data_IF_737968854105
#
_entry.id   IF_737968854105
#
_cell.length_a   1.000
_cell.length_b   1.000
_cell.length_c   1.000
_cell.angle_alpha   90.00
_cell.angle_beta   90.00
_cell.angle_gamma   90.00
#
_symmetry.space_group_name_H-M   'P 1'
#
loop_
_entity.id
_entity.type
_entity.pdbx_description
1 polymer ?
#
# COMPACT_ATOMS: atom_id res chain seq x y z
N UNK A 1 24.99 -13.49 47.66
CA UNK A 1 24.75 -15.78 47.49
C UNK A 1 24.07 -15.90 46.55
N UNK A 2 24.76 -16.53 45.35
CA UNK A 2 25.45 -17.05 44.71
C UNK A 2 26.27 -16.84 43.32
N UNK A 3 27.15 -16.32 42.57
CA UNK A 3 28.70 -17.33 42.46
C UNK A 3 28.83 -18.27 42.08
N UNK A 4 29.02 -17.80 40.52
CA UNK A 4 29.87 -18.93 39.91
C UNK A 4 29.35 -19.97 38.93
N UNK A 5 29.44 -20.03 37.59
CA UNK A 5 30.64 -20.36 37.36
C UNK A 5 30.94 -20.62 35.52
N UNK A 6 31.99 -19.95 34.73
CA UNK A 6 32.09 -20.23 33.16
C UNK A 6 33.39 -21.33 33.36
N UNK A 7 33.09 -22.02 32.12
CA UNK A 7 34.28 -22.61 31.65
C UNK A 7 33.44 -22.79 30.08
N UNK A 8 34.45 -22.62 29.16
CA UNK A 8 35.89 -22.39 28.63
C UNK A 8 35.80 -23.69 27.48
N UNK A 9 35.79 -23.86 26.72
CA UNK A 9 36.94 -24.24 25.35
C UNK A 9 37.67 -25.59 25.05
N UNK A 10 37.60 -26.34 24.11
CA UNK A 10 38.73 -26.10 23.20
C UNK A 10 38.56 -26.83 21.31
N UNK A 11 38.96 -25.65 21.14
CA UNK A 11 39.10 -25.56 19.40
C UNK A 11 40.48 -26.91 19.23
N UNK A 12 40.94 -27.58 17.93
CA UNK A 12 42.01 -27.90 17.71
C UNK A 12 41.93 -28.98 16.63
N UNK A 13 41.54 -28.89 15.25
CA UNK A 13 42.20 -29.03 13.68
C UNK A 13 41.94 -30.77 13.36
N UNK A 14 41.47 -31.45 12.12
CA UNK A 14 42.57 -31.24 10.97
C UNK A 14 42.22 -31.63 10.23
N UNK A 15 42.90 -30.87 8.68
CA UNK A 15 43.09 -31.14 6.91
C UNK A 15 43.12 -32.57 6.41
N UNK A 16 42.46 -32.39 6.09
CA UNK A 16 42.91 -33.31 4.51
C UNK A 16 42.83 -34.89 4.30
N UNK A 17 41.84 -35.46 2.71
CA UNK A 17 42.62 -35.23 1.43
C UNK A 17 41.93 -36.27 0.65
N UNK A 18 41.62 -35.62 -0.55
CA UNK A 18 41.96 -35.81 -1.70
C UNK A 18 41.24 -37.78 -2.06
N UNK A 19 39.93 -37.21 -3.26
CA UNK A 19 39.44 -37.81 -4.53
C UNK A 19 39.44 -39.02 -5.44
N UNK A 20 39.09 -39.04 -6.35
CA UNK A 20 38.22 -38.62 -7.39
C UNK A 20 37.01 -39.35 -8.14
N UNK A 21 36.49 -39.00 -8.87
CA UNK A 21 35.67 -39.90 -10.21
C UNK A 21 34.29 -39.87 -10.28
N UNK A 22 33.24 -39.15 -11.00
CA UNK A 22 33.14 -39.28 -12.49
C UNK A 22 32.56 -38.45 -13.25
N UNK A 23 33.01 -37.67 -14.38
CA UNK A 23 32.99 -36.91 -15.42
C UNK A 23 31.48 -37.72 -16.03
N UNK A 24 30.84 -36.96 -16.39
CA UNK A 24 30.13 -36.94 -17.91
C UNK A 24 28.81 -36.13 -17.47
N UNK A 25 29.06 -35.12 -18.81
CA UNK A 25 27.91 -34.29 -19.77
C UNK A 25 27.16 -33.78 -18.91
N UNK A 26 26.78 -32.22 -18.81
CA UNK A 26 25.79 -31.41 -19.46
C UNK A 26 26.24 -30.55 -20.45
N UNK A 27 25.24 -30.71 -21.11
CA UNK A 27 25.30 -30.18 -22.61
C UNK A 27 24.69 -28.55 -22.23
N UNK A 28 25.70 -27.36 -22.86
CA UNK A 28 25.40 -26.00 -22.68
C UNK A 28 23.98 -25.76 -23.06
N UNK A 29 23.26 -25.07 -21.98
CA UNK A 29 21.64 -24.71 -21.99
C UNK A 29 21.76 -23.38 -22.23
N UNK A 30 21.79 -22.35 -22.95
CA UNK A 30 21.50 -20.96 -22.76
C UNK A 30 20.96 -20.44 -22.47
N UNK A 31 21.13 -20.02 -20.82
CA UNK A 31 20.50 -19.56 -20.26
C UNK A 31 19.89 -17.96 -21.17
N UNK A 32 18.85 -18.04 -21.33
CA UNK A 32 18.31 -16.63 -21.42
C UNK A 32 18.05 -16.01 -20.47
N UNK A 33 19.04 -15.14 -19.85
CA UNK A 33 18.87 -13.89 -18.84
C UNK A 33 18.73 -13.20 -20.03
N UNK A 34 17.31 -12.18 -20.16
CA UNK A 34 16.50 -11.20 -19.97
C UNK A 34 17.37 -9.69 -19.34
N UNK A 35 19.03 -9.27 -19.50
CA UNK A 35 18.92 -8.34 -18.93
C UNK A 35 18.45 -7.53 -19.46
N UNK A 36 17.46 -7.26 -19.06
CA UNK A 36 16.49 -6.15 -18.82
C UNK A 36 17.46 -4.43 -17.75
N UNK A 37 18.25 -3.89 -18.81
CA UNK A 37 19.38 -2.69 -18.20
C UNK A 37 18.23 -1.85 -17.25
N UNK A 38 18.42 -1.14 -15.87
CA UNK A 38 17.29 -0.43 -14.98
C UNK A 38 16.74 0.32 -15.74
N UNK A 39 17.67 1.65 -16.48
CA UNK A 39 17.63 2.53 -17.42
C UNK A 39 16.48 2.75 -18.35
N UNK A 40 15.73 1.47 -18.87
CA UNK A 40 15.19 0.48 -19.85
C UNK A 40 13.65 1.01 -19.02
N UNK A 41 13.66 0.43 -17.96
CA UNK A 41 12.45 0.36 -17.31
C UNK A 41 12.29 2.13 -16.46
N UNK A 42 13.21 2.92 -16.04
CA UNK A 42 13.18 3.91 -16.07
C UNK A 42 12.38 4.76 -17.22
N UNK A 43 12.83 4.61 -18.07
CA UNK A 43 12.41 5.92 -19.30
C UNK A 43 10.64 4.80 -19.65
N UNK A 44 10.32 3.65 -19.14
CA UNK A 44 8.62 2.45 -19.30
C UNK A 44 7.75 3.79 -18.77
N UNK A 45 8.42 3.71 -17.20
CA UNK A 45 7.51 4.36 -16.68
C UNK A 45 7.36 6.03 -17.02
N UNK A 46 8.67 6.86 -16.83
CA UNK A 46 8.16 8.31 -17.39
C UNK A 46 7.36 8.08 -18.69
N UNK A 47 7.36 7.40 -20.00
CA UNK A 47 6.76 7.37 -21.32
C UNK A 47 5.29 6.98 -20.55
N UNK A 48 4.70 6.38 -20.05
CA UNK A 48 3.98 5.98 -19.11
C UNK A 48 3.22 7.05 -18.23
N UNK A 49 3.83 7.38 -18.02
CA UNK A 49 3.05 8.69 -16.78
C UNK A 49 3.08 9.78 -17.77
N UNK A 50 4.18 10.40 -18.61
CA UNK A 50 3.25 11.12 -19.43
C UNK A 50 2.61 10.93 -19.92
N UNK A 51 2.15 9.77 -21.26
CA UNK A 51 1.10 9.75 -21.83
C UNK A 51 -0.21 9.74 -20.86
N UNK A 52 -0.29 9.59 -19.51
CA UNK A 52 -1.52 9.73 -18.82
C UNK A 52 -1.73 11.00 -17.90
N UNK A 53 -0.85 12.12 -18.32
CA UNK A 53 -0.45 13.62 -18.18
C UNK A 53 -1.51 14.40 -19.17
N UNK A 54 -1.09 13.99 -20.26
CA UNK A 54 -1.47 14.42 -21.85
C UNK A 54 -2.43 13.90 -21.83
N UNK A 55 -2.53 12.67 -21.98
CA UNK A 55 -3.75 12.30 -22.55
C UNK A 55 -5.03 12.95 -22.36
N UNK A 56 -5.97 13.92 -23.88
CA UNK A 56 -6.63 14.75 -23.22
C UNK A 56 -8.61 13.58 -23.02
N UNK A 57 -8.61 12.04 -23.02
CA UNK A 57 -9.77 11.46 -22.86
C UNK A 57 -8.86 10.09 -22.46
N UNK A 58 -10.07 9.39 -22.10
CA UNK A 58 -10.05 7.90 -21.65
C UNK A 58 -9.03 6.97 -22.82
N UNK A 59 -9.89 7.60 -24.10
CA UNK A 59 -10.15 6.37 -25.25
C UNK A 59 -8.15 6.89 -26.03
N UNK A 60 -7.85 8.06 -25.77
CA UNK A 60 -6.77 8.71 -26.41
C UNK A 60 -5.43 7.70 -25.40
N UNK A 61 -5.89 7.62 -24.29
CA UNK A 61 -5.03 7.32 -23.31
C UNK A 61 -4.68 5.45 -23.40
N UNK A 62 -5.54 5.15 -23.79
CA UNK A 62 -5.48 3.73 -24.38
C UNK A 62 -5.19 3.21 -25.47
N UNK A 63 -5.23 4.11 -26.49
CA UNK A 63 -4.67 4.07 -27.97
C UNK A 63 -3.20 3.95 -27.53
N UNK A 64 -2.54 5.17 -27.00
CA UNK A 64 -1.18 5.45 -26.62
C UNK A 64 -0.34 4.50 -25.94
N UNK A 65 -1.29 4.05 -25.07
CA UNK A 65 -0.77 2.30 -24.34
C UNK A 65 -0.97 1.27 -25.51
N UNK A 66 -1.63 1.06 -26.09
CA UNK A 66 -1.45 0.17 -27.04
C UNK A 66 -0.12 0.03 -27.90
N UNK A 67 -0.21 1.48 -28.44
CA UNK A 67 0.76 1.94 -29.59
C UNK A 67 2.22 1.85 -28.87
N UNK A 68 2.29 2.28 -27.87
CA UNK A 68 3.95 1.82 -26.61
C UNK A 68 4.19 0.22 -26.94
N UNK A 69 3.51 -0.72 -26.97
CA UNK A 69 3.70 -2.21 -26.78
C UNK A 69 4.51 -2.26 -25.47
N UNK A 70 4.46 -1.95 -24.71
CA UNK A 70 4.90 -1.95 -23.32
C UNK A 70 4.20 -2.64 -22.33
N UNK A 71 4.86 -3.92 -22.40
CA UNK A 71 3.98 -5.03 -21.41
C UNK A 71 3.55 -4.40 -19.69
N UNK A 72 2.80 -5.01 -19.53
CA UNK A 72 2.43 -4.47 -18.16
C UNK A 72 2.53 -5.46 -17.14
N UNK A 73 3.87 -5.08 -15.91
CA UNK A 73 3.93 -5.84 -15.05
C UNK A 73 4.05 -5.23 -13.45
N UNK A 74 3.50 -6.05 -12.81
CA UNK A 74 3.24 -5.55 -11.21
C UNK A 74 4.02 -4.22 -10.68
N UNK A 75 5.56 -5.11 -11.55
CA UNK A 75 6.36 -3.93 -10.86
C UNK A 75 6.20 -2.52 -11.78
N UNK A 76 6.44 -2.46 -12.79
CA UNK A 76 6.19 -1.00 -13.73
C UNK A 76 4.58 -0.48 -13.40
N UNK A 77 3.63 -0.94 -13.15
CA UNK A 77 2.08 -0.28 -12.88
C UNK A 77 2.20 0.46 -11.68
N UNK A 78 3.54 -0.46 -10.62
CA UNK A 78 3.71 -0.22 -9.34
C UNK A 78 4.51 0.97 -8.95
N UNK A 79 5.75 1.03 -10.04
CA UNK A 79 6.29 2.28 -9.99
C UNK A 79 5.74 3.36 -10.77
N UNK A 80 5.21 3.25 -11.48
CA UNK A 80 3.80 4.70 -12.45
C UNK A 80 3.17 5.24 -11.40
N UNK A 81 1.86 4.33 -10.52
CA UNK A 81 1.44 4.23 -9.27
C UNK A 81 2.44 5.21 -7.75
N UNK A 82 3.49 4.58 -8.14
CA UNK A 82 4.41 5.34 -7.31
C UNK A 82 3.97 6.87 -7.41
N UNK A 83 5.07 6.69 -8.79
CA UNK A 83 5.09 8.28 -9.32
C UNK A 83 4.14 9.38 -9.29
N UNK A 84 3.08 8.84 -9.93
CA UNK A 84 1.12 9.85 -8.97
C UNK A 84 1.40 9.85 -7.82
N UNK A 85 1.56 8.76 -6.91
CA UNK A 85 1.41 9.59 -5.39
C UNK A 85 2.42 10.51 -5.27
N UNK A 86 3.55 10.59 -5.94
CA UNK A 86 4.02 11.96 -5.05
C UNK A 86 4.37 13.12 -6.24
N UNK A 87 3.71 12.89 -6.94
CA UNK A 87 3.21 14.24 -8.47
C UNK A 87 1.75 14.41 -8.05
N UNK A 88 1.06 15.66 -8.41
CA UNK A 88 0.24 16.21 -8.25
C UNK A 88 -0.93 15.79 -9.33
N UNK A 89 -0.53 14.90 -10.17
CA UNK A 89 -0.84 14.23 -11.23
C UNK A 89 -2.58 14.16 -11.05
N UNK A 90 -3.52 14.64 -12.23
CA UNK A 90 -4.87 13.92 -12.42
C UNK A 90 -4.86 12.80 -11.69
N UNK A 91 -5.76 12.72 -9.90
CA UNK A 91 -6.24 11.49 -10.07
C UNK A 91 -7.11 10.59 -10.78
N UNK A 92 -7.79 11.13 -11.66
CA UNK A 92 -8.81 10.39 -12.87
C UNK A 92 -8.26 9.98 -13.62
N UNK A 93 -7.10 10.60 -14.73
CA UNK A 93 -5.96 10.24 -15.29
C UNK A 93 -5.77 8.40 -14.85
N UNK A 94 -5.39 9.07 -13.50
CA UNK A 94 -4.22 7.49 -12.99
C UNK A 94 -5.63 6.68 -12.98
N UNK A 95 -7.00 6.96 -12.45
CA UNK A 95 -7.92 5.86 -12.35
C UNK A 95 -7.62 5.06 -13.52
N UNK A 96 -7.87 5.85 -14.95
CA UNK A 96 -8.33 5.30 -15.77
C UNK A 96 -7.21 4.12 -16.38
N UNK A 97 -5.73 4.58 -16.28
CA UNK A 97 -4.73 4.10 -16.51
C UNK A 97 -4.81 2.49 -15.22
N UNK A 98 -5.12 2.34 -14.35
CA UNK A 98 -5.63 1.41 -13.33
C UNK A 98 -6.73 0.75 -13.84
N UNK A 99 -7.38 1.64 -14.56
CA UNK A 99 -8.72 0.52 -15.16
C UNK A 99 -8.51 -0.63 -16.35
N UNK A 100 -7.31 0.62 -17.05
CA UNK A 100 -6.99 0.13 -18.51
C UNK A 100 -6.45 -1.08 -18.15
N UNK A 101 -5.45 -1.16 -17.11
CA UNK A 101 -4.01 -2.42 -17.04
C UNK A 101 -4.61 -3.74 -16.25
N UNK A 102 -6.01 -3.17 -15.43
CA UNK A 102 -6.79 -4.17 -14.63
C UNK A 102 -7.69 -5.12 -16.42
N UNK A 103 -8.17 -4.23 -17.41
CA UNK A 103 -8.50 -5.63 -18.49
C UNK A 103 -7.93 -5.72 -19.33
N UNK A 104 -6.86 -6.05 -19.22
CA UNK A 104 -5.39 -6.30 -19.88
C UNK A 104 -5.48 -8.00 -19.38
N UNK A 105 -5.95 -9.45 -20.71
CA UNK A 105 -5.52 -10.42 -20.57
C UNK A 105 -4.23 -11.14 -19.41
N UNK A 106 -4.62 -11.73 -18.15
CA UNK A 106 -3.58 -12.39 -17.48
C UNK A 106 -3.04 -11.41 -16.88
N UNK A 107 -3.39 -9.91 -16.66
CA UNK A 107 -2.95 -8.85 -16.04
C UNK A 107 -3.70 -8.56 -14.36
N UNK A 108 -3.11 -8.93 -13.06
CA UNK A 108 -3.92 -8.89 -11.36
C UNK A 108 -2.89 -8.04 -10.91
N UNK A 109 -3.66 -6.86 -10.30
CA UNK A 109 -2.62 -5.48 -9.76
C UNK A 109 -2.67 -6.18 -8.28
N UNK A 110 -1.15 -6.06 -7.80
CA UNK A 110 -0.93 -6.17 -6.56
C UNK A 110 -1.59 -4.99 -5.46
N UNK A 111 -1.61 -5.76 -4.31
CA UNK A 111 -2.27 -5.06 -3.09
C UNK A 111 -1.47 -3.85 -3.07
N UNK A 112 -0.42 -3.37 -3.50
CA UNK A 112 0.74 -2.32 -3.39
C UNK A 112 -0.45 -1.48 -4.58
N UNK A 113 -0.47 -1.50 -5.67
CA UNK A 113 -0.75 -1.19 -6.80
C UNK A 113 -2.62 -0.32 -6.38
N UNK A 114 -3.75 -1.16 -5.82
CA UNK A 114 -4.39 -0.99 -5.41
C UNK A 114 -4.48 0.24 -3.62
N UNK A 115 -3.39 -0.20 -3.11
CA UNK A 115 -3.67 0.79 -1.36
C UNK A 115 -2.84 1.85 -2.58
N UNK A 116 -2.12 1.88 -3.41
CA UNK A 116 -1.65 3.62 -3.86
C UNK A 116 -2.36 4.11 -5.06
N UNK A 117 -3.61 3.71 -5.49
CA UNK A 117 -4.46 3.81 -6.32
C UNK A 117 -5.27 4.99 -4.83
N UNK A 118 -6.18 4.02 -4.14
CA UNK A 118 -7.06 4.67 -3.31
C UNK A 118 -6.39 5.75 -2.57
N UNK A 119 -5.34 5.24 -2.09
CA UNK A 119 -4.30 7.06 -1.66
C UNK A 119 -4.62 8.15 -2.24
N UNK A 120 -4.25 7.81 -3.42
CA UNK A 120 -4.21 9.00 -4.64
C UNK A 120 -5.92 9.65 -4.76
N UNK A 121 -6.65 8.75 -4.92
CA UNK A 121 -8.21 9.06 -4.83
C UNK A 121 -8.78 9.71 -3.87
N UNK A 122 -7.87 9.48 -2.54
CA UNK A 122 -8.32 10.07 -1.18
C UNK A 122 -8.09 11.38 -0.82
N UNK A 123 -6.35 11.24 -1.12
CA UNK A 123 -5.55 12.21 -1.31
C UNK A 123 -6.20 13.64 -1.83
N UNK A 124 -7.22 13.47 -3.11
CA UNK A 124 -7.74 13.86 -3.77
C UNK A 124 -9.74 14.15 -3.67
N UNK A 125 -9.77 13.59 -2.48
CA UNK A 125 -11.23 13.66 -2.19
C UNK A 125 -12.16 13.15 -3.31
N UNK A 126 -11.58 12.23 -4.41
CA UNK A 126 -12.50 11.49 -5.10
C UNK A 126 -12.91 9.98 -4.60
N UNK A 127 -14.07 10.54 -3.53
CA UNK A 127 -14.28 9.44 -2.48
C UNK A 127 -15.26 8.71 -3.22
N UNK A 128 -16.16 9.19 -3.97
CA UNK A 128 -17.01 8.20 -4.56
C UNK A 128 -16.43 6.94 -5.56
N UNK A 129 -15.19 7.64 -6.21
CA UNK A 129 -14.52 6.75 -7.13
C UNK A 129 -13.46 6.17 -6.53
N UNK A 130 -13.28 6.26 -5.21
CA UNK A 130 -12.44 5.16 -4.28
C UNK A 130 -13.36 4.32 -3.68
N UNK A 131 -14.70 4.51 -3.26
CA UNK A 131 -15.76 3.68 -2.84
C UNK A 131 -15.81 2.26 -4.23
N UNK A 132 -16.27 3.32 -5.35
CA UNK A 132 -16.46 2.48 -6.02
C UNK A 132 -15.47 1.45 -6.52
N UNK A 133 -14.05 1.88 -6.51
CA UNK A 133 -12.74 0.94 -6.82
C UNK A 133 -12.93 0.00 -5.31
N UNK A 134 -13.20 0.67 -4.82
CA UNK A 134 -13.28 -0.77 -3.13
C UNK A 134 -14.17 -1.86 -3.56
N UNK A 135 -15.08 -1.46 -4.38
CA UNK A 135 -16.40 -2.00 -3.95
C UNK A 135 -16.19 -3.49 -5.93
N UNK A 136 -15.46 -2.97 -6.40
CA UNK A 136 -15.05 -3.35 -7.84
C UNK A 136 -13.99 -4.80 -7.47
N UNK A 137 -13.11 -4.25 -6.62
CA UNK A 137 -11.99 -5.20 -6.19
C UNK A 137 -12.52 -6.26 -5.14
N UNK A 138 -13.36 -6.13 -4.53
CA UNK A 138 -14.00 -7.04 -3.56
C UNK A 138 -14.56 -7.80 -4.20
N UNK A 139 -15.16 -7.38 -5.61
CA UNK A 139 -16.25 -8.37 -6.18
C UNK A 139 -15.59 -9.46 -7.09
N UNK A 140 -14.21 -8.67 -7.38
CA UNK A 140 -13.70 -9.18 -8.68
C UNK A 140 -12.52 -10.15 -8.00
N UNK A 141 -11.80 -9.25 -6.70
CA UNK A 141 -10.08 -9.76 -6.86
C UNK A 141 -10.24 -9.79 -5.05
N UNK A 142 -11.28 -10.25 -4.24
CA UNK A 142 -11.59 -9.91 -2.74
C UNK A 142 -9.80 -10.03 -1.93
N UNK A 143 -9.12 -11.00 -2.10
CA UNK A 143 -7.67 -11.04 -1.86
C UNK A 143 -6.81 -9.91 -1.63
N UNK A 144 -6.95 -8.92 -2.85
CA UNK A 144 -6.12 -7.73 -2.57
C UNK A 144 -6.82 -6.52 -1.82
N UNK A 145 -8.10 -6.83 -1.21
CA UNK A 145 -8.02 -5.99 0.09
C UNK A 145 -7.58 -6.75 1.17
N UNK A 146 -6.44 -5.78 1.81
CA UNK A 146 -5.80 -6.36 2.97
C UNK A 146 -6.01 -5.89 4.22
N UNK A 147 -5.53 -5.87 5.61
CA UNK A 147 -5.61 -4.76 6.55
C UNK A 147 -4.97 -3.66 6.13
N UNK A 148 -4.10 -3.65 5.26
CA UNK A 148 -3.12 -2.35 4.97
C UNK A 148 -3.97 -1.45 4.89
N UNK A 149 -5.06 -2.06 3.12
CA UNK A 149 -5.70 -1.53 2.78
C UNK A 149 -6.86 -0.50 3.46
N UNK A 150 -7.51 -1.02 4.36
CA UNK A 150 -7.86 -0.26 5.53
C UNK A 150 -7.55 1.03 6.17
N UNK A 151 -6.16 0.24 6.58
CA UNK A 151 -5.59 1.34 7.44
C UNK A 151 -5.16 2.87 6.41
N UNK A 152 -4.96 3.18 4.94
CA UNK A 152 -4.62 3.53 3.87
C UNK A 152 -6.15 4.54 3.61
N UNK A 153 -7.45 3.49 3.50
CA UNK A 153 -8.49 4.35 3.16
C UNK A 153 -8.68 5.36 4.52
N UNK A 154 -9.02 4.87 5.84
CA UNK A 154 -9.14 5.01 7.10
C UNK A 154 -8.29 6.37 7.07
N UNK A 155 -7.58 6.36 7.39
CA UNK A 155 -6.12 7.13 7.89
C UNK A 155 -6.16 8.84 6.75
N UNK A 156 -6.78 8.16 5.17
CA UNK A 156 -7.27 9.26 4.43
C UNK A 156 -7.81 10.40 4.56
N UNK A 157 -9.71 9.49 5.05
CA UNK A 157 -10.67 10.02 5.22
C UNK A 157 -10.35 10.77 6.64
N UNK A 158 -9.83 10.21 7.92
CA UNK A 158 -9.54 10.92 9.21
C UNK A 158 -8.61 11.83 9.06
N UNK A 159 -7.50 12.17 7.81
CA UNK A 159 -7.19 13.25 7.46
C UNK A 159 -7.74 14.37 6.97
N UNK A 160 -8.61 14.00 6.17
CA UNK A 160 -9.05 15.15 5.05
C UNK A 160 -11.19 15.48 5.28
N UNK A 161 -11.43 14.71 6.01
CA UNK A 161 -12.73 15.04 6.35
C UNK A 161 -13.33 15.52 7.65
N UNK A 162 -14.42 15.91 7.84
CA UNK A 162 -15.26 16.12 9.02
C UNK A 162 -15.18 15.24 9.91
N UNK A 163 -15.68 15.28 10.84
CA UNK A 163 -15.64 14.38 12.16
C UNK A 163 -16.85 13.61 11.91
N UNK A 164 -17.97 14.11 11.24
CA UNK A 164 -19.04 13.40 10.68
C UNK A 164 -18.71 12.64 10.08
N UNK A 165 -18.18 13.10 8.59
CA UNK A 165 -17.98 12.48 7.28
C UNK A 165 -16.82 10.92 7.77
N UNK A 166 -15.74 11.37 8.47
CA UNK A 166 -15.58 9.80 8.76
C UNK A 166 -15.99 9.34 9.40
N UNK A 167 -16.65 9.04 10.73
CA UNK A 167 -17.58 8.46 10.93
C UNK A 167 -18.01 7.78 10.11
N UNK A 168 -19.09 8.43 9.01
CA UNK A 168 -19.76 7.77 7.96
C UNK A 168 -18.82 6.79 7.40
N UNK A 169 -18.10 7.15 6.76
CA UNK A 169 -16.93 6.65 6.33
C UNK A 169 -16.37 5.28 6.56
N UNK A 170 -16.28 5.34 7.93
CA UNK A 170 -15.57 4.12 8.81
C UNK A 170 -17.03 3.24 8.56
N UNK A 171 -18.31 3.63 8.88
CA UNK A 171 -19.20 2.54 9.27
C UNK A 171 -19.35 2.25 7.01
N UNK A 172 -19.40 2.75 6.36
CA UNK A 172 -19.60 2.44 5.20
C UNK A 172 -18.74 1.64 4.81
N UNK A 173 -16.89 1.52 4.91
CA UNK A 173 -16.22 0.66 5.03
C UNK A 173 -15.77 -0.33 5.91
N UNK A 174 -16.88 -0.60 6.83
CA UNK A 174 -16.43 -1.43 7.54
C UNK A 174 -17.99 -2.36 7.31
N UNK A 175 -18.97 -2.13 6.30
CA UNK A 175 -20.02 -2.99 6.01
C UNK A 175 -19.32 -3.90 4.12
N UNK A 176 -18.49 -2.81 3.92
CA UNK A 176 -17.46 -3.25 2.58
C UNK A 176 -16.72 -3.97 2.93
N UNK A 177 -15.95 -4.39 4.16
CA UNK A 177 -14.82 -4.63 4.56
C UNK A 177 -15.50 -5.49 6.09
N UNK A 178 -15.41 -6.74 6.20
CA UNK A 178 -15.88 -7.72 6.87
C UNK A 178 -15.04 -8.05 7.72
N UNK A 179 -13.41 -8.25 7.65
CA UNK A 179 -12.34 -8.03 8.04
C UNK A 179 -11.96 -6.99 9.26
N UNK A 180 -12.83 -5.99 9.80
CA UNK A 180 -12.24 -5.15 10.75
C UNK A 180 -12.10 -5.69 12.07
N UNK A 181 -11.03 -5.54 12.07
CA UNK A 181 -10.10 -5.74 13.58
C UNK A 181 -10.44 -4.48 14.36
N UNK A 182 -9.95 -4.38 15.63
CA UNK A 182 -9.64 -3.76 16.52
C UNK A 182 -8.13 -2.63 16.18
N UNK A 183 -7.56 -3.39 15.16
CA UNK A 183 -6.41 -2.48 14.79
C UNK A 183 -6.64 -1.61 13.53
N UNK A 184 -7.71 -1.45 12.94
CA UNK A 184 -8.02 -0.47 12.13
C UNK A 184 -8.52 0.25 12.91
N UNK A 185 -9.32 0.32 13.86
CA UNK A 185 -10.02 1.34 15.02
C UNK A 185 -8.54 2.22 15.52
N UNK A 186 -7.77 1.50 16.17
CA UNK A 186 -6.08 2.29 16.57
C UNK A 186 -5.64 2.60 15.46
N UNK A 187 -5.74 2.40 14.57
CA UNK A 187 -5.08 2.98 13.51
C UNK A 187 -5.54 4.66 13.15
N UNK A 188 -6.91 4.31 12.89
CA UNK A 188 -7.97 5.46 12.85
C UNK A 188 -7.45 6.48 13.88
N UNK A 189 -7.59 5.93 15.41
CA UNK A 189 -7.90 7.11 16.19
C UNK A 189 -6.44 7.50 16.14
N UNK A 190 -5.45 6.99 16.03
CA UNK A 190 -3.59 7.51 15.96
C UNK A 190 -3.79 8.57 14.78
N UNK A 191 -4.06 8.62 13.76
CA UNK A 191 -4.29 9.30 12.63
C UNK A 191 -5.12 10.58 13.36
N UNK A 192 -5.97 10.41 13.73
CA UNK A 192 -7.11 11.38 13.99
C UNK A 192 -6.15 12.35 15.56
N UNK A 193 -5.39 11.92 16.10
CA UNK A 193 -5.27 12.03 17.10
C UNK A 193 -3.54 13.24 16.85
N UNK A 194 -3.31 12.46 15.20
CA UNK A 194 -1.83 13.26 15.05
C UNK A 194 -2.35 14.76 13.48
N UNK A 195 -3.49 14.36 13.31
CA UNK A 195 -3.99 15.34 12.29
C UNK A 195 -5.41 16.10 12.18
N UNK A 196 -5.72 15.92 13.66
CA UNK A 196 -6.93 17.11 14.13
C UNK A 196 -7.06 16.88 15.53
N UNK A 197 -7.80 18.13 16.43
CA UNK A 197 -7.88 18.21 17.55
C UNK A 197 -7.83 16.93 18.20
N UNK A 198 -8.12 16.56 19.84
CA UNK A 198 -7.92 15.56 20.38
C UNK A 198 -9.79 15.24 21.04
N UNK A 199 -10.09 16.55 20.69
CA UNK A 199 -11.43 16.82 21.09
C UNK A 199 -12.45 16.08 19.72
N UNK A 200 -11.60 16.27 18.61
CA UNK A 200 -12.47 15.39 17.44
C UNK A 200 -12.03 14.22 17.46
N UNK A 201 -11.09 13.43 17.81
CA UNK A 201 -10.62 12.24 18.08
C UNK A 201 -11.63 11.53 19.07
N UNK A 202 -11.74 12.14 20.40
CA UNK A 202 -12.63 11.59 21.72
C UNK A 202 -14.33 11.49 20.41
N UNK A 203 -14.33 12.91 19.85
CA UNK A 203 -15.96 12.64 19.49
C UNK A 203 -16.13 11.44 18.34
N UNK A 204 -15.38 11.01 17.57
CA UNK A 204 -14.95 10.14 16.87
C UNK A 204 -15.17 8.71 17.55
N UNK A 205 -14.34 8.47 18.66
CA UNK A 205 -14.11 7.51 19.40
C UNK A 205 -15.68 7.19 20.09
N UNK A 206 -16.12 8.31 20.55
CA UNK A 206 -17.33 8.22 21.20
C UNK A 206 -18.61 7.58 20.34
N UNK A 207 -18.99 8.00 19.09
CA UNK A 207 -19.60 7.84 17.72
C UNK A 207 -19.47 5.89 17.59
N UNK A 208 -18.34 5.75 17.65
CA UNK A 208 -17.63 4.43 17.68
C UNK A 208 -17.68 3.62 18.44
N UNK A 209 -17.81 3.48 19.45
CA UNK A 209 -17.58 2.92 20.99
C UNK A 209 -18.11 1.66 21.16
N UNK A 210 -19.18 1.32 20.28
CA UNK A 210 -20.21 0.60 20.42
C UNK A 210 -19.61 -0.53 19.15
N UNK A 211 -19.33 -0.10 18.60
CA UNK A 211 -18.64 -0.79 17.02
C UNK A 211 -17.50 -1.45 16.83
N UNK A 212 -16.70 -1.84 18.34
CA UNK A 212 -15.56 -2.37 18.87
C UNK A 212 -15.33 -2.69 20.07
N UNK A 213 -14.18 -3.68 20.54
CA UNK A 213 -14.10 -3.41 22.20
C UNK A 213 -12.67 -3.09 21.78
N UNK A 214 -12.67 -1.99 22.46
CA UNK A 214 -11.30 -1.25 22.89
C UNK A 214 -10.33 -1.80 23.52
N UNK A 215 -9.21 -1.66 23.41
CA UNK A 215 -8.09 -2.64 24.02
C UNK A 215 -7.07 -1.22 24.84
N UNK A 216 -5.77 -2.42 25.54
CA UNK A 216 -4.89 -1.25 26.24
C UNK A 216 -4.39 -0.45 25.05
N UNK A 217 -4.15 -0.72 24.04
CA UNK A 217 -3.84 0.20 22.98
C UNK A 217 -4.41 1.19 22.56
N UNK A 218 -5.51 0.71 22.63
CA UNK A 218 -6.76 2.32 22.17
C UNK A 218 -6.84 3.13 23.22
N UNK A 219 -6.57 3.28 24.00
CA UNK A 219 -6.19 4.21 25.59
C UNK A 219 -5.22 4.77 25.70
N UNK A 220 -3.55 3.68 25.45
CA UNK A 220 -2.34 4.02 25.32
C UNK A 220 -2.28 5.20 24.06
N UNK A 221 -3.35 5.28 22.67
CA UNK A 221 -3.51 6.38 22.17
C UNK A 221 -3.80 7.77 22.65
N UNK A 222 -4.68 7.59 22.99
CA UNK A 222 -5.04 8.86 23.77
C UNK A 222 -4.58 9.55 24.92
N UNK A 223 -3.78 8.59 25.76
CA UNK A 223 -3.03 9.25 27.23
C UNK A 223 -1.65 9.91 25.93
N UNK A 224 -0.84 8.89 25.15
CA UNK A 224 0.28 8.99 24.87
C UNK A 224 0.29 10.72 23.96
N UNK A 225 -0.72 10.88 23.11
CA UNK A 225 -1.52 12.26 22.54
C UNK A 225 -1.60 13.23 23.75
N UNK A 226 -2.04 12.89 24.85
CA UNK A 226 -2.33 14.02 25.83
C UNK A 226 -1.28 14.48 26.38
N UNK A 227 -0.47 13.51 27.10
CA UNK A 227 0.63 13.58 27.31
C UNK A 227 1.72 14.46 26.52
N UNK A 228 2.00 14.06 25.34
CA UNK A 228 3.45 14.85 24.38
C UNK A 228 2.75 16.09 23.73
N UNK A 229 1.64 16.54 23.84
CA UNK A 229 1.25 17.83 23.39
C UNK A 229 1.16 17.97 21.85
N UNK A 230 0.96 17.00 20.97
CA UNK A 230 1.07 16.51 19.82
C UNK A 230 0.24 17.12 18.79
N UNK A 231 -0.68 17.73 19.24
CA UNK A 231 -2.72 18.15 19.16
C UNK A 231 -1.75 19.01 17.55
N UNK A 232 -0.75 20.09 17.66
CA UNK A 232 -0.57 20.72 17.04
C UNK A 232 1.14 20.73 16.34
N UNK A 233 1.04 19.79 15.00
CA UNK A 233 2.25 20.95 14.04
C UNK A 233 3.90 20.17 14.22
N UNK A 234 3.82 18.88 14.25
CA UNK A 234 5.33 18.16 13.53
C UNK A 234 5.13 17.26 13.20
N UNK A 235 5.39 17.79 12.05
CA UNK A 235 5.46 16.47 10.86
C UNK A 235 5.07 17.47 9.58
N UNK A 236 5.97 19.14 8.89
CA UNK A 236 5.22 19.89 7.56
C UNK A 236 6.87 19.14 6.95
#
# INVERSE_FOLDING_TARGET
MFRLLIQSLPLHSLLSSSTPLSRRYFSSIPQLQSHLSPSSQHDDVERIFHMMTTSSDPLSLKQSLRASQIPFTNDLVDRVLKRVRFSHSNPLSALEFYRITSRTKGFVHSPYSLDTMLYVLGRSRKFEEMWELLLETKTKYRSLITPRTAQVVLARVAKVCSVKQTVESFKRFKRLVSEFDVSCYNSLFRTLCQEKSMSDARNVYHALKHEFRPNLQTFNIFVWVEITGRGRGVFR
#
